data_IF_247498749785
#
_entry.id   IF_247498749785
#
_cell.length_a   1.000
_cell.length_b   1.000
_cell.length_c   1.000
_cell.angle_alpha   90.00
_cell.angle_beta   90.00
_cell.angle_gamma   90.00
#
_symmetry.space_group_name_H-M   'P 1'
#
loop_
_entity.id
_entity.type
_entity.pdbx_description
1 polymer ?
#
# COMPACT_ATOMS: atom_id res chain seq x y z
N UNK A 1 29.45 -30.43 -20.57
CA UNK A 1 28.60 -29.74 -21.04
C UNK A 1 26.98 -29.88 -19.71
N UNK A 2 27.74 -28.96 -19.48
CA UNK A 2 26.84 -28.45 -18.00
C UNK A 2 25.75 -27.26 -18.76
N UNK A 3 24.49 -27.59 -18.70
CA UNK A 3 23.30 -26.49 -18.74
C UNK A 3 23.20 -25.38 -17.54
N UNK A 4 23.17 -24.50 -17.44
CA UNK A 4 23.18 -23.90 -16.02
C UNK A 4 21.33 -23.46 -16.62
N UNK A 5 20.45 -23.56 -15.61
CA UNK A 5 18.79 -23.01 -16.13
C UNK A 5 18.52 -22.40 -14.51
N UNK A 6 19.10 -21.40 -14.80
CA UNK A 6 18.91 -19.88 -14.42
C UNK A 6 17.62 -19.50 -14.50
N UNK A 7 16.65 -19.67 -13.65
CA UNK A 7 15.54 -19.46 -14.65
C UNK A 7 15.11 -17.92 -13.46
N UNK A 8 15.34 -17.24 -14.29
CA UNK A 8 15.12 -15.45 -13.95
C UNK A 8 13.57 -15.47 -13.35
N UNK A 9 13.62 -15.16 -12.33
CA UNK A 9 11.64 -14.68 -12.06
C UNK A 9 11.65 -13.21 -12.52
N UNK A 10 10.71 -13.19 -13.65
CA UNK A 10 10.36 -11.73 -13.94
C UNK A 10 9.58 -11.17 -12.80
N UNK A 11 10.53 -10.32 -11.96
CA UNK A 11 9.70 -9.68 -11.26
C UNK A 11 9.03 -8.39 -11.47
N UNK A 12 9.15 -8.20 -12.77
CA UNK A 12 7.76 -7.50 -13.17
C UNK A 12 6.43 -7.47 -13.32
N UNK A 13 6.34 -8.32 -13.16
CA UNK A 13 5.06 -9.29 -13.48
C UNK A 13 3.69 -9.18 -11.74
N UNK A 14 4.72 -8.70 -10.63
CA UNK A 14 4.13 -8.40 -9.47
C UNK A 14 3.69 -7.16 -8.77
N UNK A 15 3.64 -6.35 -9.25
CA UNK A 15 3.67 -4.61 -8.75
C UNK A 15 2.03 -4.41 -9.00
N UNK A 16 1.54 -4.05 -8.34
CA UNK A 16 0.02 -3.13 -7.80
C UNK A 16 0.54 -2.30 -9.12
N UNK A 17 -0.80 -1.79 -9.71
CA UNK A 17 -1.10 -1.14 -11.00
C UNK A 17 -0.78 0.30 -10.78
N UNK A 18 -0.13 0.90 -9.79
CA UNK A 18 0.37 2.10 -9.73
C UNK A 18 0.74 2.88 -10.95
N UNK A 19 -0.07 4.05 -11.63
CA UNK A 19 -0.37 4.46 -12.47
C UNK A 19 1.05 5.31 -12.66
N UNK A 20 1.60 4.35 -13.45
CA UNK A 20 3.36 4.81 -13.88
C UNK A 20 3.51 5.82 -15.02
N UNK A 21 3.41 7.12 -14.34
CA UNK A 21 3.60 8.23 -15.21
C UNK A 21 5.19 8.76 -15.20
N UNK A 22 5.51 9.36 -16.33
CA UNK A 22 6.92 9.06 -16.77
C UNK A 22 7.59 10.28 -15.45
N UNK A 23 8.82 9.89 -15.25
CA UNK A 23 9.94 10.81 -14.44
C UNK A 23 10.08 12.32 -15.69
N UNK A 24 9.86 13.57 -15.38
CA UNK A 24 10.51 14.43 -15.72
C UNK A 24 11.29 15.80 -14.55
N UNK A 25 12.38 15.79 -14.83
CA UNK A 25 13.04 16.25 -13.46
C UNK A 25 13.13 17.54 -13.29
N UNK A 26 12.19 18.03 -12.70
CA UNK A 26 12.34 19.25 -11.34
C UNK A 26 11.23 19.37 -10.43
N UNK A 27 11.44 19.23 -9.31
CA UNK A 27 11.56 19.43 -7.65
C UNK A 27 10.75 20.68 -7.72
N UNK A 28 9.88 21.45 -8.03
CA UNK A 28 9.61 22.33 -7.00
C UNK A 28 9.00 22.10 -5.40
N UNK A 29 9.72 22.34 -4.65
CA UNK A 29 9.48 22.30 -3.44
C UNK A 29 7.83 22.33 -2.93
N UNK A 30 7.91 21.56 -1.90
CA UNK A 30 5.76 22.11 -1.51
C UNK A 30 6.06 22.86 -0.38
N UNK A 31 4.87 23.70 -0.55
CA UNK A 31 5.06 25.12 -0.36
C UNK A 31 5.19 24.74 1.21
N UNK A 32 6.14 25.88 2.11
CA UNK A 32 6.21 25.23 4.05
C UNK A 32 4.75 25.57 4.59
N UNK A 33 4.30 24.67 5.38
CA UNK A 33 2.91 24.16 6.41
C UNK A 33 2.68 23.35 6.43
N UNK A 34 1.32 22.71 6.73
CA UNK A 34 0.87 21.60 6.63
C UNK A 34 0.04 21.36 5.60
N UNK A 35 0.21 19.78 5.25
CA UNK A 35 -0.35 19.44 3.71
C UNK A 35 -1.13 18.43 4.01
N UNK A 36 -2.81 18.26 3.80
CA UNK A 36 -3.88 17.25 4.35
C UNK A 36 -3.85 16.54 2.60
N UNK A 37 -4.19 15.12 3.23
CA UNK A 37 -4.60 14.46 2.08
C UNK A 37 -5.25 13.41 2.25
N UNK A 38 -6.22 13.11 1.52
CA UNK A 38 -7.27 11.95 1.53
C UNK A 38 -7.73 11.17 0.56
N UNK A 39 -9.06 10.87 0.63
CA UNK A 39 -10.27 10.43 -0.30
C UNK A 39 -10.31 11.30 -1.44
N UNK A 40 -10.43 12.26 -1.11
CA UNK A 40 -10.64 13.72 -2.17
C UNK A 40 -9.14 13.83 -3.19
N UNK A 41 -8.33 14.01 -2.38
CA UNK A 41 -7.32 13.93 -3.07
C UNK A 41 -6.37 12.61 -3.43
N UNK A 42 -6.53 11.57 -3.20
CA UNK A 42 -5.96 10.60 -3.86
C UNK A 42 -6.77 9.17 -3.17
N UNK A 43 -5.36 8.22 -3.69
CA UNK A 43 -5.99 6.56 -3.12
C UNK A 43 -4.54 6.20 -2.51
N UNK A 44 -5.61 5.20 -1.50
CA UNK A 44 -4.63 4.58 -0.64
C UNK A 44 -5.25 3.02 -0.89
N UNK A 45 -4.39 2.24 -1.20
CA UNK A 45 -4.72 0.91 -1.55
C UNK A 45 -3.78 0.05 -0.54
N UNK A 46 -4.15 -1.54 -0.90
CA UNK A 46 -3.74 -2.40 -0.55
C UNK A 46 -3.71 -3.80 -1.93
N UNK A 47 -2.87 -3.92 -2.24
CA UNK A 47 -2.65 -4.99 -3.23
C UNK A 47 -2.10 -6.63 -2.48
N UNK A 48 -2.91 -7.41 -2.75
CA UNK A 48 -2.51 -8.98 -2.07
C UNK A 48 -2.84 -9.84 -3.29
N UNK A 49 -1.58 -11.23 -2.83
CA UNK A 49 -1.12 -11.75 -4.04
C UNK A 49 -1.56 -13.24 -3.79
N UNK A 50 -2.48 -13.68 -4.21
CA UNK A 50 -2.33 -15.26 -4.20
C UNK A 50 -0.94 -16.06 -4.15
N UNK A 51 -1.06 -17.37 -3.47
CA UNK A 51 -0.36 -18.52 -4.08
C UNK A 51 -0.98 -19.69 -3.48
N UNK A 52 0.12 -20.75 -3.80
CA UNK A 52 -0.11 -22.18 -3.48
C UNK A 52 -0.72 -22.83 -4.63
N UNK A 53 -1.06 -24.48 -4.19
CA UNK A 53 -1.78 -25.33 -5.42
C UNK A 53 -2.77 -24.80 -6.45
N UNK A 54 -3.97 -24.14 -5.64
CA UNK A 54 -4.87 -23.59 -6.14
C UNK A 54 -4.92 -21.83 -6.46
N UNK A 55 -3.58 -21.22 -6.90
CA UNK A 55 -3.58 -19.90 -7.09
C UNK A 55 -4.59 -19.70 -8.87
N UNK A 56 -4.48 -21.10 -9.66
CA UNK A 56 -5.62 -20.63 -11.15
C UNK A 56 -6.80 -20.42 -10.79
N UNK A 57 -7.26 -20.42 -9.46
CA UNK A 57 -8.94 -20.40 -9.13
C UNK A 57 -8.54 -19.07 -8.30
N UNK A 58 -7.68 -18.76 -7.48
CA UNK A 58 -7.48 -17.62 -6.77
C UNK A 58 -7.53 -16.06 -7.43
N UNK A 59 -7.92 -15.25 -6.87
CA UNK A 59 -7.53 -13.57 -7.47
C UNK A 59 -6.01 -12.96 -6.59
N UNK A 60 -5.34 -12.28 -7.47
CA UNK A 60 -4.97 -11.08 -6.77
C UNK A 60 -5.96 -9.58 -6.27
N UNK A 61 -5.80 -9.41 -5.06
CA UNK A 61 -6.91 -8.19 -4.83
C UNK A 61 -6.50 -6.77 -4.89
N UNK A 62 -6.88 -6.38 -5.44
CA UNK A 62 -6.97 -4.29 -5.04
C UNK A 62 -8.23 -4.23 -4.22
N UNK A 63 -7.46 -3.38 -3.08
CA UNK A 63 -8.29 -2.80 -1.89
C UNK A 63 -8.32 -1.96 -2.21
N UNK A 64 -9.50 -0.90 -1.82
CA UNK A 64 -9.55 0.53 -1.72
C UNK A 64 -9.52 1.20 -0.42
N UNK A 65 -8.87 1.81 0.33
CA UNK A 65 -9.00 2.10 1.53
C UNK A 65 -9.77 3.45 1.65
N UNK A 66 -11.15 3.49 1.74
CA UNK A 66 -12.12 4.75 1.76
C UNK A 66 -12.06 5.96 2.47
N UNK A 67 -11.38 5.41 3.86
CA UNK A 67 -11.56 6.24 5.16
C UNK A 67 -9.76 6.55 5.42
N UNK A 68 -9.14 7.24 5.44
CA UNK A 68 -8.23 7.79 5.54
C UNK A 68 -7.64 9.14 5.22
N UNK A 69 -6.21 9.61 6.24
CA UNK A 69 -6.14 10.72 6.31
C UNK A 69 -4.81 11.10 6.66
N UNK A 70 -3.94 12.00 5.78
CA UNK A 70 -2.43 11.80 6.00
C UNK A 70 -2.05 13.20 5.87
N UNK A 71 -1.51 13.26 6.97
CA UNK A 71 -0.67 15.07 7.44
C UNK A 71 1.00 15.02 6.62
N UNK A 72 1.04 15.68 6.07
CA UNK A 72 2.85 16.22 6.20
C UNK A 72 3.26 17.17 5.82
N UNK A 73 4.08 17.71 7.02
CA UNK A 73 4.87 19.05 7.65
C UNK A 73 5.37 18.91 6.56
N UNK A 74 5.85 20.66 6.33
CA UNK A 74 6.72 20.96 5.23
C UNK A 74 7.54 22.31 5.87
N UNK A 75 8.93 22.32 6.02
CA UNK A 75 9.57 23.42 6.76
C UNK A 75 9.93 24.13 5.87
N UNK A 76 10.27 25.80 6.25
CA UNK A 76 10.18 26.96 5.33
C UNK A 76 11.69 26.64 4.00
N UNK A 77 11.96 25.79 4.51
CA UNK A 77 13.14 25.05 3.09
C UNK A 77 12.15 24.47 2.37
N UNK A 78 11.25 24.42 2.09
CA UNK A 78 10.19 23.36 1.02
C UNK A 78 10.71 21.97 1.50
N UNK A 79 11.40 21.29 2.35
CA UNK A 79 11.70 19.99 2.70
C UNK A 79 10.69 19.46 3.69
N UNK A 80 9.94 18.30 3.32
CA UNK A 80 8.60 17.25 4.41
C UNK A 80 9.67 16.89 5.84
N UNK A 81 9.14 17.57 6.94
CA UNK A 81 9.92 17.34 8.21
C UNK A 81 9.04 16.34 8.80
N UNK A 82 7.97 15.86 8.81
CA UNK A 82 7.13 14.94 8.92
C UNK A 82 5.85 14.12 8.73
N UNK A 83 5.46 12.95 8.66
CA UNK A 83 4.29 12.50 8.00
C UNK A 83 3.66 11.55 8.98
N UNK A 84 2.04 12.04 8.89
CA UNK A 84 1.27 11.06 9.63
C UNK A 84 0.21 10.46 8.74
N UNK A 85 -0.65 9.57 8.99
CA UNK A 85 -1.31 8.75 8.44
C UNK A 85 -2.41 7.55 9.28
N UNK A 86 -3.54 7.92 9.29
CA UNK A 86 -4.83 7.09 10.16
C UNK A 86 -5.28 6.96 8.68
N UNK A 87 -6.25 5.47 9.24
CA UNK A 87 -6.72 4.91 8.19
C UNK A 87 -7.42 3.77 9.00
N UNK A 88 -9.11 3.82 8.75
CA UNK A 88 -10.16 2.94 9.34
C UNK A 88 -10.13 1.73 8.87
N UNK A 89 -9.82 0.60 9.53
CA UNK A 89 -9.54 -1.16 8.98
C UNK A 89 -10.84 -1.32 8.24
N UNK A 90 -12.15 -0.77 8.60
CA UNK A 90 -13.61 -1.04 8.55
C UNK A 90 -13.97 -0.23 7.20
N UNK A 91 -12.80 0.38 6.65
CA UNK A 91 -13.14 0.95 5.11
C UNK A 91 -12.43 0.75 3.93
N UNK A 92 -11.92 -0.56 4.14
CA UNK A 92 -11.38 -1.47 3.13
C UNK A 92 -12.33 -2.53 2.59
N UNK A 93 -12.14 -1.83 1.15
CA UNK A 93 -13.51 -2.40 0.17
C UNK A 93 -12.69 -3.05 -1.14
N UNK A 94 -12.91 -4.28 -1.33
CA UNK A 94 -12.03 -5.16 -2.34
C UNK A 94 -12.92 -3.99 -3.65
N UNK A 95 -11.99 -3.61 -4.50
CA UNK A 95 -12.24 -3.07 -5.94
C UNK A 95 -12.45 -4.01 -6.75
N UNK A 96 -11.34 -4.68 -6.74
CA UNK A 96 -11.11 -5.83 -7.99
C UNK A 96 -10.35 -7.14 -7.63
N UNK A 97 -10.82 -8.12 -8.02
CA UNK A 97 -9.74 -9.19 -7.93
C UNK A 97 -9.55 -9.49 -10.08
N UNK A 98 -7.82 -9.45 -10.16
CA UNK A 98 -7.01 -10.08 -11.19
C UNK A 98 -6.75 -11.29 -10.96
N UNK A 99 -6.76 -12.01 -12.10
CA UNK A 99 -6.41 -13.34 -12.94
C UNK A 99 -6.80 -14.52 -12.21
N UNK A 100 -8.26 -13.93 -11.85
CA UNK A 100 -9.09 -15.18 -11.61
C UNK A 100 -9.79 -16.11 -12.17
N UNK A 101 -9.64 -17.73 -12.13
CA UNK A 101 -10.86 -17.68 -13.43
C UNK A 101 -11.87 -17.73 -13.46
N UNK A 102 -12.65 -16.66 -12.83
CA UNK A 102 -14.07 -16.55 -13.04
C UNK A 102 -14.11 -14.68 -12.05
N UNK A 103 -14.69 -13.48 -12.84
CA UNK A 103 -14.60 -12.38 -12.02
C UNK A 103 -15.32 -12.45 -10.98
N UNK A 104 -15.04 -11.49 -9.91
CA UNK A 104 -15.53 -11.40 -8.75
C UNK A 104 -17.19 -10.56 -8.70
N UNK A 105 -17.81 -11.59 -7.72
CA UNK A 105 -18.99 -10.86 -8.04
C UNK A 105 -19.08 -9.79 -6.96
N UNK A 106 -20.38 -8.87 -6.53
CA UNK A 106 -20.47 -7.93 -5.40
C UNK A 106 -20.54 -8.45 -4.12
N UNK A 107 -20.99 -9.66 -4.39
CA UNK A 107 -21.17 -10.57 -2.94
C UNK A 107 -19.60 -11.38 -2.54
N UNK A 108 -19.59 -11.52 -3.47
CA UNK A 108 -17.58 -11.88 -3.11
C UNK A 108 -17.17 -11.06 -2.86
N UNK A 109 -16.99 -9.93 -3.28
CA UNK A 109 -16.22 -8.62 -2.59
C UNK A 109 -16.50 -8.46 -1.66
N UNK A 110 -18.11 -8.28 -1.26
CA UNK A 110 -18.18 -8.14 0.43
C UNK A 110 -18.25 -8.98 1.26
N UNK A 111 -18.01 -10.22 1.11
CA UNK A 111 -17.73 -11.14 1.67
C UNK A 111 -16.41 -11.35 2.19
N UNK A 112 -15.34 -10.79 1.16
CA UNK A 112 -14.11 -10.68 1.19
C UNK A 112 -13.75 -9.69 2.69
N UNK A 113 -14.41 -8.32 1.86
CA UNK A 113 -13.98 -7.31 3.15
C UNK A 113 -14.87 -7.32 4.42
N UNK A 114 -15.47 -7.93 4.23
CA UNK A 114 -16.11 -8.23 5.85
C UNK A 114 -15.30 -9.32 6.35
N UNK A 115 -14.36 -9.85 5.78
CA UNK A 115 -13.34 -11.06 6.46
C UNK A 115 -12.57 -10.40 6.64
N UNK A 116 -11.60 -9.95 6.16
CA UNK A 116 -10.53 -9.15 5.85
C UNK A 116 -11.04 -7.83 7.27
N UNK A 117 -12.03 -7.38 7.57
CA UNK A 117 -12.51 -6.81 8.88
C UNK A 117 -12.69 -7.23 10.00
N UNK A 118 -13.52 -8.15 9.83
CA UNK A 118 -13.38 -9.27 10.87
C UNK A 118 -12.62 -10.19 11.85
N UNK A 119 -11.73 -11.04 10.74
CA UNK A 119 -11.19 -11.66 11.13
C UNK A 119 -9.27 -11.77 10.63
N UNK A 120 -8.66 -10.91 9.96
CA UNK A 120 -7.73 -10.81 9.66
C UNK A 120 -7.42 -9.05 10.62
N UNK A 121 -8.10 -7.59 10.40
CA UNK A 121 -7.39 -6.40 10.99
C UNK A 121 -8.08 -6.18 12.47
N UNK A 122 -9.70 -6.79 12.70
CA UNK A 122 -9.99 -7.07 14.02
C UNK A 122 -10.36 -4.87 14.45
N UNK A 123 -10.95 -4.94 12.85
CA UNK A 123 -11.63 -3.29 13.37
C UNK A 123 -10.67 -2.62 13.94
N UNK A 124 -9.08 -2.65 14.04
CA UNK A 124 -8.25 -1.98 14.85
C UNK A 124 -7.94 -0.83 13.85
N UNK A 125 -7.75 0.69 14.46
CA UNK A 125 -7.29 1.49 13.47
C UNK A 125 -5.83 1.18 13.14
N UNK A 126 -5.73 1.58 11.91
CA UNK A 126 -4.26 1.72 11.10
C UNK A 126 -3.28 3.13 11.02
N UNK A 127 -1.83 3.34 11.85
CA UNK A 127 -1.78 4.37 12.17
C UNK A 127 0.27 4.02 11.78
N UNK A 128 0.24 5.45 10.74
CA UNK A 128 1.85 5.58 10.45
C UNK A 128 2.24 6.97 11.14
N UNK A 129 3.21 7.11 11.58
CA UNK A 129 3.87 8.00 12.27
C UNK A 129 5.65 8.40 11.79
N UNK A 130 6.35 9.14 11.12
CA UNK A 130 7.00 9.01 10.73
C UNK A 130 8.25 9.59 12.10
N UNK A 131 8.97 9.04 12.35
CA UNK A 131 10.54 9.27 13.05
C UNK A 131 11.63 10.19 12.52
N UNK A 132 11.72 9.56 11.04
CA UNK A 132 12.86 10.07 10.19
C UNK A 132 12.47 10.77 8.77
N UNK A 133 12.91 11.74 7.71
CA UNK A 133 12.53 11.91 6.70
C UNK A 133 13.64 11.92 6.33
N UNK A 134 14.74 11.46 5.29
CA UNK A 134 15.71 11.48 4.36
C UNK A 134 15.51 11.95 2.96
N UNK A 135 16.13 12.95 2.51
CA UNK A 135 15.58 13.38 0.84
C UNK A 135 17.04 12.72 0.49
N UNK A 136 16.97 12.20 -0.83
CA UNK A 136 17.86 12.11 -1.74
C UNK A 136 17.70 11.96 -3.09
N UNK A 137 18.19 12.36 -3.95
CA UNK A 137 17.77 12.42 -5.40
C UNK A 137 16.26 12.46 -6.16
N UNK A 138 15.87 13.19 -5.72
CA UNK A 138 14.17 13.15 -5.69
C UNK A 138 13.31 12.63 -5.01
N UNK A 139 13.94 11.92 -3.87
CA UNK A 139 12.60 10.53 -3.24
C UNK A 139 12.90 10.92 -1.72
N UNK A 140 11.85 10.76 -1.38
CA UNK A 140 12.29 10.69 0.33
C UNK A 140 12.26 9.24 0.68
N UNK A 141 13.06 9.06 1.63
CA UNK A 141 13.33 8.10 2.55
C UNK A 141 11.97 8.51 3.54
N UNK A 142 11.12 7.68 4.04
CA UNK A 142 10.10 7.68 5.20
C UNK A 142 10.62 6.36 6.13
N UNK A 143 11.23 6.64 7.48
CA UNK A 143 10.66 5.99 8.42
C UNK A 143 10.25 6.48 9.53
N UNK A 144 9.58 5.42 10.21
CA UNK A 144 8.51 5.83 11.69
C UNK A 144 7.68 3.92 11.67
N UNK A 145 7.00 4.73 12.59
CA UNK A 145 6.04 3.64 13.31
C UNK A 145 4.83 2.86 12.98
N UNK A 146 4.65 1.93 12.30
CA UNK A 146 3.64 1.60 11.78
C UNK A 146 2.88 0.66 12.50
N UNK A 147 1.44 1.14 13.23
CA UNK A 147 0.73 0.04 13.59
C UNK A 147 -0.71 -0.52 13.01
N UNK A 148 -1.21 -2.03 12.67
CA UNK A 148 -1.67 -2.74 12.07
C UNK A 148 -2.05 -3.74 12.93
N UNK A 149 -2.97 -3.96 13.33
CA UNK A 149 -4.31 -4.97 13.82
C UNK A 149 -3.54 -4.98 15.29
N UNK A 150 -3.55 -3.59 16.36
CA UNK A 150 -3.22 -3.24 17.43
C UNK A 150 -1.34 -3.70 17.89
N UNK A 151 -0.69 -4.29 16.43
CA UNK A 151 0.97 -4.34 17.13
C UNK A 151 2.00 -2.68 16.31
N UNK A 152 2.29 -2.34 16.97
CA UNK A 152 3.43 -1.39 16.09
C UNK A 152 5.01 -1.80 16.30
N UNK A 153 5.17 -1.52 14.97
CA UNK A 153 6.73 -1.86 14.27
C UNK A 153 7.28 -0.71 13.66
N UNK A 154 8.69 -0.79 13.38
CA UNK A 154 9.44 0.24 12.75
C UNK A 154 9.16 -0.56 11.37
N UNK A 155 8.72 0.57 10.33
CA UNK A 155 8.81 0.61 9.07
C UNK A 155 9.33 1.52 8.52
N UNK A 156 10.05 1.20 7.17
CA UNK A 156 10.54 2.47 5.88
C UNK A 156 10.09 1.87 4.18
N UNK A 157 10.18 3.26 3.69
CA UNK A 157 10.02 3.03 2.51
C UNK A 157 9.94 4.68 2.07
N UNK A 158 9.90 4.33 0.38
CA UNK A 158 10.38 5.46 -0.55
C UNK A 158 8.91 5.90 -0.75
N UNK A 159 9.11 7.75 -1.17
CA UNK A 159 8.12 7.79 -1.79
C UNK A 159 8.43 8.93 -2.73
N UNK A 160 7.90 9.37 -4.34
CA UNK A 160 8.30 10.07 -4.70
C UNK A 160 7.37 11.53 -4.96
N UNK A 161 7.78 12.72 -4.63
CA UNK A 161 7.35 13.81 -4.50
C UNK A 161 7.46 14.46 -6.10
N UNK A 162 6.24 14.73 -6.52
CA UNK A 162 6.12 15.03 -7.86
C UNK A 162 6.35 16.83 -8.37
N UNK A 163 6.30 17.05 -9.35
CA UNK A 163 6.06 18.63 -9.56
C UNK A 163 4.66 19.17 -9.17
N UNK A 164 3.94 18.64 -9.50
CA UNK A 164 2.56 19.10 -8.71
C UNK A 164 1.87 18.64 -8.14
N UNK A 165 3.13 18.30 -6.58
CA UNK A 165 2.95 18.77 -5.17
C UNK A 165 2.35 17.47 -5.05
N UNK A 166 2.26 16.30 -5.93
CA UNK A 166 1.60 15.01 -5.61
C UNK A 166 2.95 13.94 -5.14
N UNK A 167 2.49 13.28 -4.22
CA UNK A 167 3.22 11.86 -3.51
C UNK A 167 2.53 10.71 -3.91
N UNK A 168 3.96 9.58 -3.97
CA UNK A 168 3.36 8.44 -4.54
C UNK A 168 4.20 7.70 -3.55
N UNK A 169 3.69 6.68 -3.56
CA UNK A 169 4.57 5.22 -2.33
C UNK A 169 4.35 4.66 -2.17
N UNK A 170 4.85 3.29 -2.48
CA UNK A 170 4.80 1.79 -2.27
C UNK A 170 5.35 1.27 -0.97
N UNK A 171 4.72 0.82 0.26
CA UNK A 171 5.47 0.02 0.75
C UNK A 171 4.61 -1.67 1.23
N UNK A 172 5.78 -2.64 0.97
CA UNK A 172 5.47 -3.91 1.45
C UNK A 172 5.53 -4.06 2.92
N UNK A 173 4.37 -4.85 3.37
CA UNK A 173 3.98 -5.30 4.25
C UNK A 173 4.32 -6.37 4.82
N UNK A 174 4.68 -7.28 5.38
CA UNK A 174 4.84 -9.05 5.69
C UNK A 174 3.78 -8.71 6.87
N UNK A 175 2.57 -9.10 6.41
CA UNK A 175 1.38 -9.60 7.77
C UNK A 175 1.75 -10.41 9.51
N UNK A 176 2.68 -11.59 8.70
CA UNK A 176 3.25 -12.47 9.47
C UNK A 176 3.93 -11.40 11.07
N UNK A 177 4.72 -10.33 10.74
CA UNK A 177 5.38 -9.63 11.41
C UNK A 177 4.25 -8.45 12.59
N UNK A 178 3.57 -8.00 12.02
CA UNK A 178 1.95 -7.56 12.68
C UNK A 178 1.11 -8.23 13.25
N UNK A 179 1.68 -9.94 13.47
CA UNK A 179 0.77 -11.03 14.39
C UNK A 179 -0.31 -11.34 13.33
N UNK A 180 -0.81 -10.88 11.73
CA UNK A 180 -1.29 -10.86 10.93
C UNK A 180 -1.32 -12.54 10.42
N UNK A 181 -1.93 -13.58 10.56
CA UNK A 181 -2.11 -15.06 9.82
C UNK A 181 -2.81 -14.72 8.48
N UNK A 182 -1.97 -15.32 7.18
CA UNK A 182 -2.28 -15.01 5.90
C UNK A 182 -3.22 -15.53 5.79
N UNK A 183 -4.43 -15.33 5.15
CA UNK A 183 -5.89 -15.73 4.35
C UNK A 183 -4.87 -17.08 3.66
N UNK A 184 -5.96 -18.71 4.54
CA UNK A 184 -5.90 -19.80 3.76
C UNK A 184 -7.60 -20.13 3.55
N UNK A 185 -7.69 -20.38 2.63
CA UNK A 185 -9.27 -21.02 2.24
C UNK A 185 -9.03 -22.49 1.27
N UNK A 186 -10.27 -23.12 0.78
CA UNK A 186 -10.09 -24.30 0.19
C UNK A 186 -8.98 -25.39 0.53
N UNK A 187 -9.32 -25.63 2.22
CA UNK A 187 -8.33 -26.50 3.20
C UNK A 187 -6.90 -26.10 3.09
N UNK A 188 -6.52 -24.70 2.78
CA UNK A 188 -5.15 -24.20 2.65
C UNK A 188 -4.70 -24.68 1.16
N UNK A 189 -5.19 -25.31 0.43
CA UNK A 189 -4.89 -25.31 -0.96
C UNK A 189 -4.59 -23.71 -1.77
N UNK A 190 -5.42 -22.92 -1.52
CA UNK A 190 -5.15 -21.41 -1.69
C UNK A 190 -4.91 -20.60 -1.04
N UNK A 191 -4.06 -19.83 -0.79
CA UNK A 191 -2.89 -18.82 0.16
C UNK A 191 -2.75 -17.43 0.18
N UNK A 192 -3.08 -16.62 0.27
CA UNK A 192 -2.45 -15.12 0.57
C UNK A 192 -1.14 -15.42 0.67
N UNK A 193 -0.26 -14.51 -0.19
CA UNK A 193 0.91 -14.27 0.43
C UNK A 193 1.58 -13.40 1.56
N UNK A 194 2.44 -13.70 2.30
CA UNK A 194 2.26 -13.27 3.34
C UNK A 194 2.92 -11.26 3.31
N UNK A 195 3.49 -11.21 2.50
CA UNK A 195 3.58 -9.90 1.82
C UNK A 195 3.16 -9.38 0.49
N UNK A 196 1.86 -8.04 1.62
CA UNK A 196 0.96 -7.30 0.83
C UNK A 196 1.60 -5.96 0.51
N UNK A 197 1.29 -5.34 -0.22
CA UNK A 197 1.61 -4.08 -0.44
C UNK A 197 0.87 -2.81 -0.70
N UNK A 198 1.29 -1.86 0.33
CA UNK A 198 0.31 -0.63 0.75
C UNK A 198 0.49 0.33 -0.64
N UNK A 199 -0.21 1.08 -1.17
CA UNK A 199 0.12 1.62 -2.20
C UNK A 199 -0.47 3.43 -1.63
N UNK A 200 -0.03 4.12 -2.03
CA UNK A 200 -0.44 5.46 -2.19
C UNK A 200 -0.24 6.75 -3.33
N UNK A 201 -1.19 7.02 -3.79
CA UNK A 201 -1.48 8.19 -4.80
C UNK A 201 -1.81 9.42 -4.49
N UNK A 202 -1.49 10.77 -3.97
CA UNK A 202 -2.54 11.35 -3.46
C UNK A 202 -1.53 12.71 -4.11
N UNK A 203 -2.92 13.77 -4.90
CA UNK A 203 -1.96 14.66 -5.42
C UNK A 203 -2.84 16.05 -3.97
N UNK A 204 -1.99 17.42 -4.23
CA UNK A 204 -2.47 18.03 -3.52
C UNK A 204 -3.51 18.82 -3.81
N UNK A 205 -4.87 18.92 -2.77
CA UNK A 205 -5.92 20.24 -3.62
C UNK A 205 -5.39 20.89 -4.12
N UNK A 206 -5.99 21.00 -5.51
CA UNK A 206 -6.08 22.79 -6.45
C UNK A 206 -6.92 23.20 -5.21
N UNK A 207 -6.52 24.78 -5.12
CA UNK A 207 -7.06 26.03 -4.39
C UNK A 207 -8.06 26.41 -5.60
#
# INVERSE_FOLDING_TARGET
MGVDHSAGVDLEALACPAGARELGSQLMGLRPGTHEFGRDSGTLQVCTFREGLAQKIGHDLIIDVERWEAEVEVGHDGTPSAVRLEADARSLNVREGLHGGKPLSDKDRADISKTIDEKILGGQPIAFRSSALERHDGRLTVRGDLTIAGTTRPASFEMDLREDGGVSGTLPVTQSEWGIKPYRGFMGALKVRDTVEVVLDAALPSD
#
